data_IF_548343666603
#
_entry.id   IF_548343666603
#
_cell.length_a   1.000
_cell.length_b   1.000
_cell.length_c   1.000
_cell.angle_alpha   90.00
_cell.angle_beta   90.00
_cell.angle_gamma   90.00
#
_symmetry.space_group_name_H-M   'P 1'
#
loop_
_entity.id
_entity.type
_entity.pdbx_description
1 polymer ?
#
# COMPACT_ATOMS: atom_id res chain seq x y z
N UNK A 1 -10.00 -8.64 2.57
CA UNK A 1 -8.55 -8.54 1.27
C UNK A 1 -8.78 -7.70 1.21
N UNK A 2 -7.26 -6.63 0.88
CA UNK A 2 -7.47 -4.94 0.25
C UNK A 2 -6.52 -5.10 -1.10
N UNK A 3 -7.70 -4.48 -1.83
CA UNK A 3 -7.04 -4.24 -3.16
C UNK A 3 -6.27 -2.57 -3.00
N UNK A 4 -5.09 -2.57 -3.38
CA UNK A 4 -4.53 -1.45 -3.70
C UNK A 4 -3.85 -1.26 -5.03
N UNK A 5 -4.47 0.15 -5.40
CA UNK A 5 -3.62 1.14 -6.76
C UNK A 5 -2.79 1.83 -6.34
N UNK A 6 -1.45 1.86 -7.40
CA UNK A 6 -0.40 2.58 -7.04
C UNK A 6 0.36 3.35 -8.35
N UNK A 7 -0.48 4.25 -8.27
CA UNK A 7 -0.47 5.16 -9.67
C UNK A 7 -0.39 4.67 -11.28
N UNK A 8 -0.67 5.91 -11.86
CA UNK A 8 -1.19 5.88 -13.27
C UNK A 8 -0.32 5.92 -14.70
N UNK A 9 0.78 5.31 -14.50
CA UNK A 9 1.21 5.59 -15.91
C UNK A 9 2.31 4.02 -16.09
N UNK A 10 2.77 3.78 -15.01
CA UNK A 10 2.97 2.03 -15.06
C UNK A 10 2.25 1.51 -13.79
N UNK A 11 1.27 0.54 -13.99
CA UNK A 11 0.26 0.50 -12.95
C UNK A 11 0.81 -0.69 -12.21
N UNK A 12 0.97 -0.41 -10.94
CA UNK A 12 1.45 -1.26 -9.70
C UNK A 12 -0.11 -1.84 -9.02
N UNK A 13 -0.76 -2.81 -9.11
CA UNK A 13 -1.30 -3.60 -8.18
C UNK A 13 -1.21 -4.55 -7.11
N UNK A 14 -1.61 -4.21 -6.01
CA UNK A 14 -1.23 -5.17 -4.56
C UNK A 14 -2.63 -5.56 -4.21
N UNK A 15 -2.57 -6.68 -3.61
CA UNK A 15 -3.28 -7.32 -2.77
C UNK A 15 -2.84 -8.67 -1.62
N UNK A 16 -3.54 -8.05 -0.70
CA UNK A 16 -3.25 -8.55 0.60
C UNK A 16 -4.41 -9.18 1.17
N UNK A 17 -4.22 -10.94 1.73
CA UNK A 17 -5.18 -11.09 2.74
C UNK A 17 -4.90 -10.53 4.09
N UNK A 18 -5.38 -10.06 5.09
CA UNK A 18 -5.05 -9.29 6.53
C UNK A 18 -6.34 -9.99 7.56
N UNK A 19 -5.79 -10.37 8.84
CA UNK A 19 -6.59 -11.01 9.26
C UNK A 19 -6.89 -9.83 10.66
N UNK A 20 -6.15 -8.73 10.59
CA UNK A 20 -6.50 -7.56 11.33
C UNK A 20 -6.09 -6.48 10.73
N UNK A 21 -7.77 -5.33 10.31
CA UNK A 21 -7.10 -4.23 10.04
C UNK A 21 -6.63 -3.06 10.90
N UNK A 22 -6.36 -3.15 12.19
CA UNK A 22 -6.17 -2.75 13.35
C UNK A 22 -4.23 -2.86 13.73
N UNK A 23 -4.07 -4.34 12.61
CA UNK A 23 -2.54 -4.57 12.81
C UNK A 23 -1.92 -4.06 11.13
N UNK A 24 -2.54 -4.23 10.80
CA UNK A 24 -2.33 -3.76 9.17
C UNK A 24 -1.89 -2.22 9.15
N UNK A 25 -2.97 -1.29 9.62
CA UNK A 25 -2.90 0.24 9.92
C UNK A 25 -1.81 0.60 10.78
N UNK A 26 -1.01 -0.24 11.98
CA UNK A 26 -0.38 -0.26 13.00
C UNK A 26 1.32 -0.02 12.06
N UNK A 27 1.23 -1.46 10.35
CA UNK A 27 2.44 -1.32 10.03
C UNK A 27 3.27 -0.47 9.52
N UNK A 28 2.43 0.85 9.32
CA UNK A 28 2.56 2.27 8.82
C UNK A 28 3.46 3.13 9.45
N UNK A 29 3.29 2.76 11.08
CA UNK A 29 4.00 3.12 11.95
C UNK A 29 5.14 2.72 12.72
N UNK A 30 5.67 1.65 11.63
CA UNK A 30 6.83 1.00 12.44
C UNK A 30 7.97 1.71 11.72
N UNK A 31 9.09 1.98 12.18
CA UNK A 31 10.60 2.18 11.44
C UNK A 31 10.99 1.65 10.87
N UNK A 32 10.65 0.17 10.57
CA UNK A 32 11.11 -0.52 9.31
C UNK A 32 10.37 0.14 8.40
N UNK A 33 8.76 0.14 8.35
CA UNK A 33 8.31 0.02 7.16
C UNK A 33 8.97 1.58 6.48
N UNK A 34 8.56 2.66 7.85
CA UNK A 34 9.45 3.95 7.34
C UNK A 34 10.39 4.20 6.28
N UNK A 35 11.11 3.26 7.23
CA UNK A 35 12.80 2.88 6.32
C UNK A 35 12.48 2.39 5.17
N UNK A 36 11.98 1.80 4.80
CA UNK A 36 11.58 1.12 3.58
C UNK A 36 10.72 2.21 2.48
N UNK A 37 9.70 2.59 3.30
CA UNK A 37 9.08 4.05 2.43
C UNK A 37 10.01 4.69 1.61
N UNK A 38 11.09 5.46 2.66
CA UNK A 38 12.05 6.16 2.02
C UNK A 38 13.06 5.59 0.91
N UNK A 39 13.40 4.75 1.32
CA UNK A 39 14.05 3.71 -0.07
C UNK A 39 13.51 3.67 -1.54
N UNK A 40 11.72 3.57 -1.23
CA UNK A 40 11.42 3.26 -2.69
C UNK A 40 11.18 4.48 -3.66
N UNK A 41 11.66 5.57 -2.29
CA UNK A 41 10.95 7.01 -2.95
C UNK A 41 11.19 7.36 -4.43
N UNK A 42 12.51 6.89 -4.43
CA UNK A 42 12.91 7.17 -5.69
C UNK A 42 12.46 6.65 -7.29
N UNK A 43 11.78 5.42 -7.24
CA UNK A 43 11.30 4.61 -7.88
C UNK A 43 9.41 4.61 -7.61
N UNK A 44 9.10 5.45 -7.11
CA UNK A 44 7.51 4.94 -6.94
C UNK A 44 6.77 6.83 -6.39
N UNK A 45 5.99 6.93 -6.81
CA UNK A 45 4.95 8.21 -6.70
C UNK A 45 4.95 8.16 -4.95
N UNK A 46 5.69 9.21 -3.85
CA UNK A 46 5.77 9.33 -2.91
C UNK A 46 4.55 10.40 -2.29
N UNK A 47 3.98 10.31 -0.97
CA UNK A 47 3.54 11.45 -0.45
C UNK A 47 4.73 12.33 0.15
N UNK A 48 4.73 13.65 0.91
CA UNK A 48 5.59 14.39 1.60
C UNK A 48 6.21 13.53 2.96
N UNK A 49 5.48 12.50 3.36
CA UNK A 49 5.95 11.60 4.30
C UNK A 49 6.96 10.30 3.89
N UNK A 50 7.11 10.38 2.21
CA UNK A 50 7.38 9.42 1.86
C UNK A 50 6.75 8.05 1.78
N UNK A 51 5.11 7.92 2.00
CA UNK A 51 4.30 6.85 1.78
C UNK A 51 3.84 7.03 0.49
N UNK A 52 3.99 5.77 -0.03
CA UNK A 52 3.37 5.68 -1.18
C UNK A 52 2.07 5.88 -1.78
N UNK A 53 2.03 6.98 -3.20
CA UNK A 53 0.89 7.46 -3.35
C UNK A 53 -0.09 6.05 -3.27
N UNK A 54 -1.70 5.85 -2.88
CA UNK A 54 -1.72 4.59 -3.53
C UNK A 54 -3.41 5.24 -3.23
N UNK A 55 -4.36 4.19 -3.75
CA UNK A 55 -5.81 4.58 -3.83
C UNK A 55 -6.71 3.07 -3.60
N UNK A 56 -7.21 2.98 -2.73
CA UNK A 56 -8.22 1.53 -2.49
C UNK A 56 -8.87 1.39 -3.60
N UNK A 57 -8.67 -0.09 -4.30
CA UNK A 57 -9.81 -0.62 -4.93
C UNK A 57 -10.84 -1.15 -4.31
N UNK A 58 -12.23 -1.28 -4.87
CA UNK A 58 -13.34 -1.92 -4.12
C UNK A 58 -13.77 -3.31 -5.01
N UNK A 59 -13.40 -4.39 -3.83
CA UNK A 59 -13.83 -5.45 -4.10
C UNK A 59 -15.10 -5.32 -4.84
N UNK A 60 -15.10 -6.22 -5.58
CA UNK A 60 -16.31 -6.47 -6.51
C UNK A 60 -17.25 -7.88 -6.51
N UNK A 61 -15.98 -8.94 -6.49
CA UNK A 61 -16.03 -10.28 -6.42
C UNK A 61 -15.04 -11.16 -5.69
N UNK A 62 -15.30 -12.60 -5.62
CA UNK A 62 -14.54 -12.74 -4.83
C UNK A 62 -14.89 -14.78 -4.89
N UNK A 63 -14.23 -15.49 -5.13
CA UNK A 63 -14.40 -16.93 -5.26
C UNK A 63 -13.51 -17.87 -4.23
N UNK A 64 -14.14 -18.38 -3.45
CA UNK A 64 -13.12 -19.61 -2.88
C UNK A 64 -12.32 -20.84 -3.72
#
# INVERSE_FOLDING_TARGET
MRFILMWNAIFFFATVEIESEARWNAVASTDICQRWWKHMRDVMPANPDNSPVSAELKEVFWLA
#
